data_IF_340963529607
#
_entry.id   IF_340963529607
#
_cell.length_a   1.000
_cell.length_b   1.000
_cell.length_c   1.000
_cell.angle_alpha   90.00
_cell.angle_beta   90.00
_cell.angle_gamma   90.00
#
_symmetry.space_group_name_H-M   'P 1'
#
loop_
_entity.id
_entity.type
_entity.pdbx_description
1 polymer ?
#
# COMPACT_ATOMS: atom_id res chain seq x y z
N UNK A 1 -4.83 -15.65 13.93
CA UNK A 1 -3.85 -15.39 13.57
C UNK A 1 -3.59 -14.44 12.70
N UNK A 2 -2.91 -13.80 12.06
CA UNK A 2 -2.72 -12.71 10.64
C UNK A 2 -1.53 -13.92 10.23
N UNK A 3 -2.24 -14.27 9.33
CA UNK A 3 -0.56 -15.39 8.46
C UNK A 3 0.37 -14.25 7.77
N UNK A 4 1.69 -14.84 8.02
CA UNK A 4 2.56 -13.45 7.72
C UNK A 4 3.14 -12.18 8.09
N UNK A 5 2.27 -12.44 9.81
CA UNK A 5 2.39 -11.60 10.25
C UNK A 5 3.90 -11.47 10.81
N UNK A 6 4.81 -10.17 11.17
CA UNK A 6 5.96 -10.41 11.81
C UNK A 6 6.02 -9.09 12.88
N UNK A 7 6.57 -9.35 13.97
CA UNK A 7 6.70 -7.94 14.83
C UNK A 7 8.24 -7.54 14.25
N UNK A 8 8.59 -6.58 14.20
CA UNK A 8 10.27 -5.82 14.04
C UNK A 8 10.30 -4.31 14.84
N UNK A 9 11.13 -4.53 15.17
CA UNK A 9 11.65 -3.66 15.65
C UNK A 9 11.83 -2.11 15.25
N UNK A 10 11.90 -2.19 13.44
CA UNK A 10 12.18 -1.25 12.51
C UNK A 10 11.62 -1.39 11.50
N UNK A 11 10.01 -1.06 11.48
CA UNK A 11 9.27 -1.53 10.42
C UNK A 11 9.51 -0.90 9.00
N UNK A 12 10.28 0.57 8.69
CA UNK A 12 10.80 1.08 7.51
C UNK A 12 12.17 0.43 6.95
N UNK A 13 12.68 -0.22 7.78
CA UNK A 13 14.24 -0.90 7.71
C UNK A 13 13.80 -2.37 6.80
N UNK A 14 12.62 -3.20 7.71
CA UNK A 14 11.85 -4.25 7.19
C UNK A 14 11.41 -4.19 6.08
N UNK A 15 10.90 -3.07 5.30
CA UNK A 15 10.07 -2.77 4.52
C UNK A 15 11.26 -2.60 3.53
N UNK A 16 12.32 -1.50 3.78
CA UNK A 16 13.31 -1.44 2.63
C UNK A 16 13.79 -2.63 1.89
N UNK A 17 13.91 -3.73 2.85
CA UNK A 17 14.70 -5.05 2.78
C UNK A 17 13.72 -6.40 2.06
N UNK A 18 12.39 -6.09 2.21
CA UNK A 18 11.46 -6.49 1.64
C UNK A 18 11.23 -6.23 -0.01
N UNK A 19 10.98 -4.82 0.00
CA UNK A 19 11.20 -4.14 -1.65
C UNK A 19 12.45 -4.47 -2.44
N UNK A 20 14.21 -4.69 -2.06
CA UNK A 20 14.83 -4.30 -2.65
C UNK A 20 15.13 -6.43 -2.79
N UNK A 21 15.01 -7.25 -1.51
CA UNK A 21 14.55 -8.67 -2.09
C UNK A 21 13.89 -9.33 -3.27
N UNK A 22 12.41 -8.56 -3.27
CA UNK A 22 11.49 -8.62 -4.27
C UNK A 22 11.95 -7.94 -5.37
N UNK A 23 12.47 -6.85 -5.43
CA UNK A 23 13.27 -6.55 -6.89
C UNK A 23 14.22 -7.35 -7.33
N UNK A 24 15.16 -7.81 -6.52
CA UNK A 24 16.04 -8.79 -7.11
C UNK A 24 15.69 -9.98 -7.45
N UNK A 25 14.51 -10.52 -6.84
CA UNK A 25 13.68 -11.96 -7.41
C UNK A 25 12.34 -11.80 -8.30
N UNK A 26 12.44 -10.51 -9.02
CA UNK A 26 11.24 -10.05 -10.36
C UNK A 26 11.46 -11.30 -11.07
N UNK A 27 10.36 -11.76 -12.18
CA UNK A 27 10.36 -12.59 -12.83
C UNK A 27 10.80 -12.00 -14.45
N UNK A 28 10.07 -10.52 -14.43
CA UNK A 28 10.43 -9.49 -15.66
C UNK A 28 11.78 -8.59 -15.90
N UNK A 29 11.34 -8.47 -16.90
CA UNK A 29 12.92 -6.97 -17.12
C UNK A 29 12.61 -5.62 -15.85
N UNK A 30 11.23 -5.55 -15.85
CA UNK A 30 10.67 -4.29 -15.67
C UNK A 30 9.90 -5.12 -13.64
N UNK A 31 10.24 -4.18 -13.41
CA UNK A 31 9.61 -4.14 -11.59
C UNK A 31 8.36 -3.51 -11.20
N UNK A 32 7.38 -3.78 -10.95
CA UNK A 32 5.82 -2.94 -10.67
C UNK A 32 5.87 -2.94 -8.89
N UNK A 33 5.93 -1.88 -8.55
CA UNK A 33 5.20 -1.02 -7.34
C UNK A 33 4.21 -0.33 -7.26
N UNK A 34 2.92 -0.72 -6.11
CA UNK A 34 2.38 0.07 -5.92
C UNK A 34 2.12 0.83 -4.32
N UNK A 35 2.64 2.17 -4.31
CA UNK A 35 3.01 3.00 -3.26
C UNK A 35 1.43 3.05 -2.85
N UNK A 36 1.92 3.52 -1.24
CA UNK A 36 0.56 4.31 -0.34
C UNK A 36 0.99 5.54 0.31
N UNK A 37 0.11 6.18 0.98
CA UNK A 37 0.40 7.18 1.86
C UNK A 37 0.34 6.46 3.04
N UNK A 38 0.65 8.15 4.17
CA UNK A 38 0.31 8.08 5.32
C UNK A 38 2.11 8.34 5.76
N UNK A 39 2.21 8.40 7.18
CA UNK A 39 3.52 9.02 8.00
C UNK A 39 4.24 7.24 8.17
N UNK A 40 3.69 6.49 8.47
CA UNK A 40 4.20 4.84 8.26
C UNK A 40 5.32 5.08 6.64
N UNK A 41 4.35 4.97 5.65
CA UNK A 41 4.87 5.12 4.48
C UNK A 41 5.86 6.03 4.00
N UNK A 42 5.89 7.02 4.37
CA UNK A 42 6.58 8.49 4.45
C UNK A 42 8.08 7.60 5.10
N UNK A 43 8.14 7.39 6.43
CA UNK A 43 9.22 6.34 6.69
C UNK A 43 9.94 5.31 6.32
N UNK A 44 9.01 4.54 5.27
CA UNK A 44 9.20 3.26 4.44
C UNK A 44 10.17 4.02 3.65
N UNK A 45 9.37 5.04 2.67
CA UNK A 45 10.08 5.76 1.28
C UNK A 45 11.44 6.15 1.46
N UNK A 46 11.73 6.76 2.92
CA UNK A 46 12.44 7.25 3.45
C UNK A 46 13.84 6.71 3.38
N UNK A 47 13.73 5.68 4.16
CA UNK A 47 14.69 4.29 4.50
C UNK A 47 14.98 3.47 3.23
N UNK A 48 13.36 3.36 2.59
CA UNK A 48 14.16 2.47 1.01
C UNK A 48 15.27 3.56 -0.06
N UNK A 49 14.68 4.87 0.20
CA UNK A 49 15.87 5.88 -0.66
C UNK A 49 17.17 5.48 -0.20
N UNK A 50 17.54 5.70 1.57
CA UNK A 50 18.76 5.70 1.92
C UNK A 50 19.58 4.00 0.99
N UNK A 51 18.51 2.63 1.43
CA UNK A 51 18.76 1.65 1.79
C UNK A 51 19.17 1.02 0.05
N UNK A 52 18.07 1.73 -0.20
CA UNK A 52 18.00 1.31 -1.83
C UNK A 52 18.27 1.80 -3.32
N UNK A 53 18.93 2.91 -3.21
CA UNK A 53 19.11 3.81 -3.79
C UNK A 53 20.59 3.31 -4.61
N UNK A 54 21.64 2.33 -4.37
CA UNK A 54 22.19 1.49 -5.16
C UNK A 54 22.16 0.01 -5.29
N UNK A 55 21.12 -0.10 -4.35
CA UNK A 55 20.83 -1.74 -4.71
C UNK A 55 19.51 -1.84 -5.69
N UNK A 56 18.54 -1.10 -5.99
CA UNK A 56 18.03 -1.07 -7.21
C UNK A 56 18.02 -0.09 -8.16
N UNK A 57 17.73 -1.15 -9.32
CA UNK A 57 18.12 -0.16 -10.61
C UNK A 57 16.76 0.16 -10.92
N UNK A 58 16.38 1.48 -10.37
CA UNK A 58 15.50 2.02 -10.33
C UNK A 58 14.89 2.95 -12.09
N UNK A 59 15.78 2.74 -12.86
CA UNK A 59 15.68 2.69 -14.49
C UNK A 59 14.68 1.09 -15.15
N UNK A 60 14.26 0.44 -14.30
CA UNK A 60 13.42 -0.95 -14.27
C UNK A 60 12.53 -0.44 -13.38
N UNK A 61 12.24 0.05 -12.46
CA UNK A 61 10.75 0.40 -11.82
C UNK A 61 9.76 1.00 -12.39
N UNK A 62 8.75 0.34 -12.16
CA UNK A 62 7.41 1.23 -12.78
C UNK A 62 6.58 1.41 -11.51
N UNK A 63 6.56 2.79 -11.30
CA UNK A 63 5.90 3.14 -9.81
C UNK A 63 4.47 3.78 -10.29
N UNK A 64 2.97 3.01 -9.37
CA UNK A 64 2.03 3.26 -9.30
C UNK A 64 1.63 3.72 -8.26
N UNK A 65 0.44 3.88 -7.71
CA UNK A 65 -0.43 4.23 -6.22
C UNK A 65 -1.28 3.05 -6.09
N UNK A 66 -1.61 2.61 -4.76
CA UNK A 66 -2.67 1.67 -4.62
C UNK A 66 -3.98 2.49 -4.27
N UNK A 67 -3.60 4.01 -4.09
CA UNK A 67 -5.03 4.68 -3.33
C UNK A 67 -3.53 6.21 -3.57
N UNK A 68 -4.93 7.31 -3.89
CA UNK A 68 -4.95 9.11 -3.85
C UNK A 68 -5.75 9.39 -3.67
N UNK A 69 -5.47 10.65 -3.20
CA UNK A 69 -6.60 11.68 -3.08
C UNK A 69 -7.06 11.92 -3.68
N UNK A 70 -8.16 13.06 -4.12
CA UNK A 70 -8.60 13.58 -5.41
C UNK A 70 -8.52 15.02 -5.06
N UNK A 71 -7.45 15.76 -5.37
CA UNK A 71 -6.56 16.72 -4.77
C UNK A 71 -5.83 17.18 -5.74
N UNK A 72 -5.20 18.21 -6.22
CA UNK A 72 -3.90 18.31 -6.74
C UNK A 72 -2.78 17.56 -6.64
N UNK A 73 -1.81 17.15 -7.27
CA UNK A 73 -0.62 16.66 -6.80
C UNK A 73 0.38 17.72 -6.17
N UNK A 74 0.54 18.62 -5.81
CA UNK A 74 1.30 19.43 -5.36
C UNK A 74 0.33 19.43 -3.94
N UNK A 75 -0.86 19.33 -3.64
CA UNK A 75 -1.28 19.61 -2.31
C UNK A 75 -0.60 18.83 -1.51
N UNK A 76 -0.35 19.56 -0.24
CA UNK A 76 -0.17 18.39 1.08
C UNK A 76 -0.42 17.36 1.78
N UNK A 77 -1.78 16.81 1.12
CA UNK A 77 -2.16 15.70 1.15
C UNK A 77 -1.75 13.98 0.60
N UNK A 78 -1.43 15.16 -1.44
CA UNK A 78 -1.06 14.33 -1.65
C UNK A 78 -0.59 12.86 -1.76
N UNK A 79 -0.58 11.31 -1.86
CA UNK A 79 0.32 10.59 -1.79
C UNK A 79 1.48 10.48 -3.04
N UNK A 80 1.03 11.21 -3.74
CA UNK A 80 2.04 11.28 -4.91
C UNK A 80 3.57 12.15 -4.57
N UNK A 81 2.97 13.80 -3.90
CA UNK A 81 3.55 14.72 -3.59
C UNK A 81 4.78 13.57 -1.86
N UNK A 82 3.90 12.87 -1.46
CA UNK A 82 4.65 12.68 -0.37
C UNK A 82 5.51 11.62 -0.65
N UNK A 83 5.53 10.26 -1.94
CA UNK A 83 6.13 9.74 -2.52
C UNK A 83 7.34 10.51 -2.81
N UNK A 84 6.82 11.54 -3.96
CA UNK A 84 8.20 12.15 -4.74
C UNK A 84 8.84 12.63 -3.91
N UNK A 85 8.56 13.66 -2.78
CA UNK A 85 9.59 14.09 -1.33
C UNK A 85 10.36 12.49 -0.89
N UNK A 86 9.79 11.97 -0.61
CA UNK A 86 10.14 11.08 0.19
C UNK A 86 11.46 9.94 -0.12
N UNK A 87 11.12 9.49 -1.38
CA UNK A 87 11.61 8.71 -2.46
C UNK A 87 11.92 9.23 -3.86
N UNK A 88 11.13 9.08 -4.74
CA UNK A 88 11.43 9.59 -6.19
C UNK A 88 12.14 10.78 -6.65
N UNK A 89 12.31 11.78 -5.74
CA UNK A 89 13.40 12.41 -5.92
C UNK A 89 14.90 12.37 -5.23
N UNK A 90 14.58 11.41 -4.13
CA UNK A 90 16.15 11.21 -3.86
C UNK A 90 16.81 9.82 -4.67
N UNK A 91 16.22 9.08 -5.33
CA UNK A 91 16.30 7.46 -6.06
C UNK A 91 17.08 8.23 -7.57
N UNK A 92 17.56 7.48 -8.57
CA UNK A 92 17.55 7.47 -10.02
C UNK A 92 16.14 7.43 -10.16
N UNK A 93 16.21 8.12 -12.08
CA UNK A 93 15.12 8.34 -12.66
C UNK A 93 13.95 7.01 -12.50
N UNK A 94 12.94 6.76 -12.05
CA UNK A 94 12.17 5.46 -12.76
C UNK A 94 11.68 5.48 -13.86
N UNK A 95 11.82 4.00 -14.43
CA UNK A 95 11.17 3.40 -15.76
C UNK A 95 9.75 4.41 -16.23
N UNK A 96 9.30 4.46 -15.31
CA UNK A 96 7.41 5.28 -15.33
C UNK A 96 6.92 5.10 -14.04
N UNK A 97 6.11 6.43 -13.94
CA UNK A 97 5.42 6.99 -13.29
C UNK A 97 4.12 6.88 -13.41
N UNK A 98 3.16 5.81 -12.96
CA UNK A 98 1.54 6.37 -13.18
C UNK A 98 0.92 6.54 -12.44
N UNK A 99 0.72 8.01 -12.46
CA UNK A 99 -0.09 8.63 -11.53
C UNK A 99 -1.31 8.13 -11.88
N UNK A 100 -2.22 8.04 -10.27
CA UNK A 100 -3.76 8.40 -10.08
C UNK A 100 -4.33 9.65 -10.06
N UNK A 101 -4.84 9.69 -11.00
CA UNK A 101 -5.86 11.10 -11.25
C UNK A 101 -7.10 11.01 -11.53
N UNK A 102 -8.26 11.03 -10.42
CA UNK A 102 -9.28 11.01 -10.10
C UNK A 102 -10.46 10.84 -11.47
N UNK A 103 -9.82 12.09 -12.22
CA UNK A 103 -11.04 12.44 -13.34
C UNK A 103 -10.47 11.41 -14.67
N UNK A 104 -9.41 10.54 -14.83
CA UNK A 104 -8.69 9.46 -15.20
C UNK A 104 -8.58 7.87 -14.86
N UNK A 105 -10.02 7.36 -13.89
CA UNK A 105 -9.95 6.11 -13.26
C UNK A 105 -10.25 5.57 -14.08
N UNK A 106 -10.97 5.23 -14.77
CA UNK A 106 -11.11 4.32 -16.31
C UNK A 106 -9.81 4.23 -17.03
N UNK A 107 -8.79 4.92 -17.28
CA UNK A 107 -7.71 5.16 -17.95
C UNK A 107 -6.84 4.71 -16.98
N UNK A 108 -6.85 4.53 -15.81
CA UNK A 108 -6.13 3.57 -14.73
C UNK A 108 -6.36 2.48 -14.84
N UNK A 109 -7.53 2.19 -14.69
CA UNK A 109 -8.42 0.61 -14.43
C UNK A 109 -7.81 -0.31 -15.90
N UNK A 110 -7.37 0.44 -16.97
CA UNK A 110 -7.08 -0.12 -18.01
C UNK A 110 -5.52 -0.64 -18.04
N UNK A 111 -4.47 0.26 -17.82
CA UNK A 111 -3.23 0.27 -17.47
C UNK A 111 -3.29 -0.47 -16.36
N UNK A 112 -3.55 -0.61 -15.14
CA UNK A 112 -4.03 -1.78 -13.97
C UNK A 112 -4.25 -2.98 -14.93
N UNK A 113 -4.95 -3.02 -15.14
CA UNK A 113 -5.58 -4.28 -16.29
C UNK A 113 -4.21 -4.88 -17.47
N UNK A 114 -3.69 -3.80 -17.97
CA UNK A 114 -2.82 -4.35 -18.90
C UNK A 114 -1.13 -4.69 -18.36
N UNK A 115 -0.95 -4.00 -17.05
CA UNK A 115 -0.11 -4.68 -16.54
C UNK A 115 0.09 -6.24 -16.07
N UNK A 116 -1.31 -6.64 -15.70
CA UNK A 116 -1.49 -8.01 -15.45
C UNK A 116 -1.27 -8.29 -13.69
N UNK A 117 -0.58 -8.17 -13.80
CA UNK A 117 0.30 -8.48 -11.71
C UNK A 117 1.50 -7.05 -11.42
N UNK A 118 0.84 -6.56 -10.32
CA UNK A 118 1.83 -5.83 -9.23
C UNK A 118 3.29 -6.69 -8.78
N UNK A 119 4.79 -6.58 -8.58
CA UNK A 119 5.65 -7.65 -8.25
C UNK A 119 5.07 -7.27 -6.69
N UNK A 120 5.04 -5.86 -6.48
CA UNK A 120 4.55 -5.36 -4.59
C UNK A 120 3.58 -4.89 -4.88
N UNK A 121 2.35 -4.30 -3.85
CA UNK A 121 1.30 -3.58 -3.65
C UNK A 121 2.16 -3.19 -2.01
N UNK A 122 2.18 -1.97 -1.54
CA UNK A 122 2.28 -1.60 0.21
C UNK A 122 1.29 -0.95 0.30
N UNK A 123 1.04 -1.34 1.31
CA UNK A 123 -0.13 -1.07 2.28
C UNK A 123 0.04 -0.59 3.67
N UNK A 124 -1.17 0.02 3.94
CA UNK A 124 -1.07 0.58 5.41
C UNK A 124 -2.34 0.15 6.12
N UNK A 125 -2.61 0.73 7.56
CA UNK A 125 -3.45 0.12 7.74
C UNK A 125 -4.16 1.50 8.98
N UNK A 126 -5.40 1.83 8.72
CA UNK A 126 -6.09 2.57 9.39
C UNK A 126 -6.44 2.72 11.11
N UNK A 127 -6.80 3.49 11.08
CA UNK A 127 -6.88 3.18 13.29
C UNK A 127 -8.68 2.40 13.11
N UNK A 128 -9.26 2.71 11.71
CA UNK A 128 -10.69 2.25 11.65
C UNK A 128 -10.53 0.79 11.23
N UNK A 129 -10.01 0.43 10.72
CA UNK A 129 -9.22 -1.04 9.77
C UNK A 129 -9.33 -1.09 8.55
N UNK A 130 -9.89 0.30 7.68
CA UNK A 130 -9.24 0.28 6.14
C UNK A 130 -7.75 0.15 5.73
N UNK A 131 -7.96 -0.14 4.63
CA UNK A 131 -6.59 0.18 3.90
C UNK A 131 -6.62 0.39 2.76
N UNK A 132 -5.69 0.59 2.07
CA UNK A 132 -6.11 1.87 0.79
C UNK A 132 -6.56 3.15 1.35
N UNK A 133 -7.90 3.02 0.29
CA UNK A 133 -9.01 3.77 0.61
C UNK A 133 -10.32 3.07 0.06
N UNK A 134 -10.16 1.68 0.99
CA UNK A 134 -11.29 0.98 0.67
C UNK A 134 -11.75 0.92 2.51
N UNK A 135 -12.84 1.73 3.11
CA UNK A 135 -13.31 1.75 4.17
C UNK A 135 -14.64 1.14 4.22
N UNK A 136 -15.01 0.76 5.58
CA UNK A 136 -16.28 -0.14 5.74
C UNK A 136 -17.83 0.58 5.30
N UNK A 137 -18.13 0.02 4.45
CA UNK A 137 -19.61 0.19 3.98
C UNK A 137 -19.17 0.57 2.50
N UNK A 138 -18.34 1.33 1.79
CA UNK A 138 -18.06 1.84 0.93
C UNK A 138 -18.45 1.21 -0.47
N UNK A 139 -18.44 1.91 -1.60
CA UNK A 139 -19.12 1.16 -2.85
C UNK A 139 -17.83 0.81 -3.38
N UNK A 140 -16.57 0.67 -3.03
CA UNK A 140 -15.24 -0.15 -3.59
C UNK A 140 -15.15 -0.65 -2.85
N UNK A 141 -15.29 -1.36 -1.31
CA UNK A 141 -15.23 -2.28 -0.63
C UNK A 141 -16.03 -3.20 -1.65
N UNK A 142 -16.89 -3.32 -2.41
CA UNK A 142 -17.57 -4.25 -2.88
C UNK A 142 -17.56 -4.23 -4.23
N UNK A 143 -17.08 -3.61 -4.73
CA UNK A 143 -17.01 -3.36 -6.17
C UNK A 143 -16.44 -5.11 -6.43
N UNK A 144 -17.26 -4.97 -7.41
CA UNK A 144 -17.63 -6.39 -8.88
C UNK A 144 -15.52 -6.81 -8.98
N UNK A 145 -15.27 -8.03 -9.18
CA UNK A 145 -14.24 -8.82 -9.25
C UNK A 145 -13.59 -8.41 -10.61
N UNK A 146 -14.15 -7.70 -11.64
CA UNK A 146 -13.38 -7.07 -12.81
C UNK A 146 -13.07 -5.81 -12.85
N UNK A 147 -13.87 -4.82 -11.61
CA UNK A 147 -13.18 -3.79 -11.18
C UNK A 147 -11.62 -3.62 -10.41
N UNK A 148 -11.01 -3.43 -10.93
CA UNK A 148 -9.47 -2.85 -10.50
C UNK A 148 -9.19 -2.00 -9.60
N UNK A 149 -9.88 -0.89 -9.90
CA UNK A 149 -9.71 0.49 -9.36
C UNK A 149 -10.97 1.09 -9.40
N UNK A 150 -11.15 1.55 -8.82
CA UNK A 150 -12.24 2.66 -8.45
C UNK A 150 -12.13 3.99 -7.58
N UNK A 151 -13.29 5.12 -7.37
CA UNK A 151 -13.63 6.01 -7.00
C UNK A 151 -14.23 6.16 -5.52
N UNK A 152 -13.66 6.01 -4.79
CA UNK A 152 -14.62 5.95 -3.03
C UNK A 152 -14.77 7.23 -2.47
N UNK A 153 -15.21 7.30 -1.72
CA UNK A 153 -15.49 8.62 -0.66
C UNK A 153 -15.66 7.20 0.91
N UNK A 154 -15.56 7.91 1.74
CA UNK A 154 -15.00 7.39 3.39
C UNK A 154 -17.22 7.73 3.55
N UNK A 155 -17.69 6.83 3.85
CA UNK A 155 -18.89 6.82 4.50
C UNK A 155 -19.09 7.78 5.71
N UNK A 156 -18.27 7.23 6.71
CA UNK A 156 -18.15 7.94 8.26
C UNK A 156 -18.11 9.55 8.00
N UNK A 157 -16.91 9.83 7.18
CA UNK A 157 -16.77 11.52 6.87
C UNK A 157 -15.45 11.41 7.67
N UNK A 158 -14.74 10.67 8.24
CA UNK A 158 -13.60 10.94 8.88
C UNK A 158 -12.30 11.03 8.26
N UNK A 159 -12.43 10.21 6.72
CA UNK A 159 -11.34 10.67 5.88
C UNK A 159 -12.09 11.75 5.05
N UNK A 160 -11.47 12.85 5.15
CA UNK A 160 -11.48 13.92 4.39
C UNK A 160 -11.31 13.01 2.70
N UNK A 161 -11.99 13.98 1.48
CA UNK A 161 -11.73 14.06 0.39
C UNK A 161 -12.40 12.88 -0.56
N UNK A 162 -13.21 12.88 -1.56
CA UNK A 162 -13.10 11.48 -2.57
C UNK A 162 -11.71 11.19 -3.01
N UNK A 163 -11.67 9.69 -3.06
CA UNK A 163 -10.56 9.06 -3.31
C UNK A 163 -10.53 8.35 -4.40
N UNK A 164 -9.39 7.94 -4.94
CA UNK A 164 -8.94 6.61 -6.43
C UNK A 164 -8.34 5.96 -5.64
N UNK A 165 -8.82 4.43 -5.66
CA UNK A 165 -8.07 3.11 -5.02
C UNK A 165 -8.47 2.01 -6.00
N UNK A 166 -7.17 1.16 -5.30
CA UNK A 166 -7.45 0.05 -5.64
C UNK A 166 -8.16 -1.00 -5.08
N UNK A 167 -9.09 -1.51 -6.02
CA UNK A 167 -9.85 -2.84 -5.10
C UNK A 167 -9.34 -4.28 -4.69
N UNK A 168 -9.82 -4.60 -3.82
CA UNK A 168 -9.52 -6.13 -3.09
C UNK A 168 -9.39 -6.96 -4.97
N UNK A 169 -10.02 -6.91 -5.42
CA UNK A 169 -9.73 -7.61 -6.63
C UNK A 169 -8.26 -6.76 -7.28
N UNK A 170 -7.94 -5.52 -7.40
CA UNK A 170 -6.72 -4.50 -7.50
C UNK A 170 -5.76 -5.21 -7.01
N UNK A 171 -5.55 -5.11 -5.59
CA UNK A 171 -4.90 -5.93 -4.68
C UNK A 171 -4.19 -7.12 -4.81
N UNK A 172 -5.27 -8.08 -5.09
CA UNK A 172 -5.02 -9.42 -5.25
C UNK A 172 -4.17 -9.86 -6.62
N UNK A 173 -4.10 -9.35 -6.95
CA UNK A 173 -3.51 -9.47 -8.55
C UNK A 173 -1.83 -9.26 -7.97
N UNK A 174 -1.43 -8.62 -6.68
CA UNK A 174 -0.34 -8.38 -6.15
C UNK A 174 0.40 -10.39 -6.31
N UNK A 175 1.85 -9.93 -6.70
CA UNK A 175 2.47 -11.70 -6.03
C UNK A 175 2.83 -11.32 -4.83
N UNK A 176 2.86 -9.91 -4.51
CA UNK A 176 3.31 -9.76 -2.46
C UNK A 176 2.84 -8.53 -2.43
N UNK A 177 2.11 -8.70 -1.38
CA UNK A 177 1.42 -7.01 -0.98
C UNK A 177 2.06 -7.14 0.88
N UNK A 178 2.51 -6.06 1.13
CA UNK A 178 3.35 -5.55 1.91
C UNK A 178 2.63 -4.64 3.36
N UNK A 179 1.95 -5.16 4.28
CA UNK A 179 1.59 -4.18 5.22
C UNK A 179 2.41 -3.45 6.34
N UNK A 180 2.31 -2.59 6.50
CA UNK A 180 3.20 -1.40 7.13
C UNK A 180 2.07 -1.48 8.09
N UNK A 181 2.78 -1.46 9.80
CA UNK A 181 1.65 -1.08 10.70
C UNK A 181 2.51 -0.97 12.00
N UNK A 182 2.55 0.27 11.90
CA UNK A 182 3.53 1.47 13.45
C UNK A 182 2.03 2.21 13.99
N UNK A 183 2.82 2.42 15.25
CA UNK A 183 2.09 2.82 16.77
C UNK A 183 1.25 2.20 17.23
N UNK A 184 0.73 2.26 18.98
CA UNK A 184 -0.15 2.21 19.75
C UNK A 184 -1.79 2.06 18.73
N UNK A 185 -1.75 3.51 18.37
CA UNK A 185 -3.17 3.87 17.73
C UNK A 185 -3.53 2.99 16.56
N UNK A 186 -3.01 1.99 16.25
CA UNK A 186 -3.15 0.65 15.58
C UNK A 186 -3.58 -0.33 16.01
N UNK A 187 -3.00 -0.48 17.45
CA UNK A 187 -3.24 -1.73 17.96
C UNK A 187 -5.05 -2.36 18.22
N UNK A 188 -5.53 -1.93 18.19
CA UNK A 188 -7.63 -1.81 18.18
C UNK A 188 -7.68 -2.67 16.61
N UNK A 189 -7.25 -2.01 15.70
CA UNK A 189 -7.17 -2.44 14.20
C UNK A 189 -6.78 -3.17 14.00
N UNK A 190 -5.57 -3.57 14.46
CA UNK A 190 -4.84 -4.82 14.31
C UNK A 190 -5.36 -6.17 14.61
N UNK A 191 -5.74 -5.76 16.13
CA UNK A 191 -6.53 -7.25 16.41
C UNK A 191 -7.77 -7.85 16.42
N UNK A 192 -8.41 -6.70 15.82
CA UNK A 192 -9.82 -6.85 14.98
C UNK A 192 -9.38 -7.50 13.74
N UNK A 193 -8.41 -7.00 12.87
CA UNK A 193 -7.84 -7.93 11.74
C UNK A 193 -7.82 -9.53 12.01
N UNK A 194 -6.52 -9.52 13.08
CA UNK A 194 -6.41 -10.75 13.58
C UNK A 194 -7.37 -11.42 14.37
N UNK A 195 -8.52 -11.12 14.85
CA UNK A 195 -9.74 -11.98 14.95
C UNK A 195 -10.91 -12.15 13.76
N UNK A 196 -10.36 -11.56 12.90
CA UNK A 196 -10.83 -11.84 11.55
C UNK A 196 -12.14 -11.25 11.67
N UNK A 197 -12.75 -10.35 12.15
CA UNK A 197 -13.49 -9.00 12.14
C UNK A 197 -14.05 -8.48 10.92
N UNK A 198 -15.12 -8.24 10.50
CA UNK A 198 -15.42 -7.37 9.17
C UNK A 198 -14.84 -5.91 9.01
N UNK A 199 -13.47 -6.03 8.99
CA UNK A 199 -12.94 -4.74 8.65
C UNK A 199 -12.14 -4.52 7.03
N UNK A 200 -11.81 -3.79 6.47
CA UNK A 200 -11.52 -3.29 5.06
C UNK A 200 -9.98 -4.64 5.42
N UNK A 201 -9.54 -4.16 5.88
CA UNK A 201 -8.07 -4.76 5.84
C UNK A 201 -7.39 -6.40 6.17
N UNK A 202 -9.14 -7.23 6.68
CA UNK A 202 -9.29 -8.20 6.70
C UNK A 202 -9.34 -9.09 5.92
N UNK A 203 -10.04 -8.53 4.36
CA UNK A 203 -10.19 -8.84 3.74
C UNK A 203 -9.11 -9.19 2.62
N UNK A 204 -7.63 -8.73 2.78
CA UNK A 204 -6.71 -8.16 2.05
C UNK A 204 -6.04 -9.69 1.62
N UNK A 205 -6.23 -10.35 0.07
CA UNK A 205 -5.71 -11.37 -0.54
C UNK A 205 -5.15 -11.15 -1.54
N UNK A 206 -4.03 -12.23 -1.32
CA UNK A 206 -3.03 -11.80 -2.75
C UNK A 206 -2.05 -13.06 -2.94
N UNK A 207 -1.02 -13.63 -3.64
CA UNK A 207 -0.12 -14.87 -3.49
C UNK A 207 0.58 -15.07 -2.34
N UNK A 208 0.92 -13.78 -1.92
CA UNK A 208 1.84 -13.73 -0.48
C UNK A 208 1.43 -11.97 -0.01
N UNK A 209 1.12 -12.46 1.69
CA UNK A 209 0.76 -11.00 2.35
C UNK A 209 1.97 -11.38 3.13
N UNK A 210 2.45 -10.19 3.45
CA UNK A 210 3.66 -9.76 4.28
C UNK A 210 2.90 -8.77 5.45
N UNK A 211 2.90 -8.96 7.02
CA UNK A 211 2.78 -7.90 7.68
C UNK A 211 4.02 -7.44 8.62
N UNK A 212 4.44 -6.10 8.51
CA UNK A 212 5.08 -5.73 9.21
C UNK A 212 4.57 -4.97 10.26
N UNK A 213 5.12 -5.53 11.26
CA UNK A 213 4.54 -4.49 12.89
C UNK A 213 5.78 -4.39 13.79
N UNK A 214 5.26 -3.15 14.49
CA UNK A 214 6.14 -2.78 15.91
C UNK A 214 5.48 -3.14 16.98
N UNK A 215 6.09 -3.38 17.68
CA UNK A 215 5.42 -3.96 19.27
C UNK A 215 4.25 -2.90 19.94
N UNK A 216 4.55 -1.81 19.74
CA UNK A 216 3.46 -1.08 19.91
C UNK A 216 1.63 -1.07 19.06
N UNK A 217 1.98 -1.56 17.91
CA UNK A 217 0.58 -1.78 17.20
C UNK A 217 0.63 -3.33 17.33
N UNK A 218 1.66 -4.28 17.70
CA UNK A 218 0.87 -5.52 18.09
C UNK A 218 0.46 -5.89 19.56
N UNK A 219 0.11 -4.56 20.62
CA UNK A 219 0.42 -4.82 22.13
C UNK A 219 -1.21 -5.32 22.54
N UNK A 220 -2.12 -5.45 21.39
CA UNK A 220 -3.22 -6.29 21.58
C UNK A 220 -3.50 -7.76 20.86
N UNK A 221 -2.33 -8.19 20.49
CA UNK A 221 -2.13 -9.47 19.52
C UNK A 221 -1.95 -10.11 20.86
N UNK A 222 -2.74 -12.00 20.73
CA UNK A 222 -2.24 -12.90 21.39
C UNK A 222 -0.90 -13.04 21.42
N UNK A 223 -0.39 -13.60 22.29
CA UNK A 223 0.90 -14.25 22.23
C UNK A 223 1.06 -15.30 21.85
N UNK A 224 2.43 -15.38 21.33
CA UNK A 224 2.34 -16.47 20.28
C UNK A 224 2.75 -17.84 21.72
N UNK A 225 2.07 -18.97 21.26
CA UNK A 225 1.79 -19.94 21.95
C UNK A 225 3.14 -20.64 21.80
#
# INVERSE_FOLDING_TARGET
MIDGLTVVPDVPGAFAERVIDSFGARAEETYSIALSGGDTARRCYERLADDGATRIDWWKVDVYWGDERCVPHDHEDSNYLLAREALLDRVGAANATHLMRCAEADAYQLRVGDLGRFDLVHLGLGPDGHTASLFAGSEALEADPGRLVALNEDPSGRNPYPRMTLTLAGIARARLVVVTVEGEAKAEALAAVARGDDVPAARIDAERVVWLVDEPAASLLPSPS
#
